data_IF_821856942673
#
_entry.id   IF_821856942673
#
_cell.length_a   1.000
_cell.length_b   1.000
_cell.length_c   1.000
_cell.angle_alpha   90.00
_cell.angle_beta   90.00
_cell.angle_gamma   90.00
#
_symmetry.space_group_name_H-M   'P 1'
#
loop_
_entity.id
_entity.type
_entity.pdbx_description
1 polymer ?
#
# COMPACT_ATOMS: atom_id res chain seq x y z
N UNK A 1 10.78 -12.93 0.79
CA UNK A 1 9.52 -11.56 1.12
C UNK A 1 8.86 -11.28 -0.42
N UNK A 2 7.48 -10.67 -0.07
CA UNK A 2 6.35 -10.12 -1.11
C UNK A 2 5.94 -8.74 -1.25
N UNK A 3 5.10 -8.65 -1.74
CA UNK A 3 4.53 -6.87 -1.51
C UNK A 3 2.82 -7.54 -1.89
N UNK A 4 2.66 -6.76 -0.76
CA UNK A 4 0.84 -7.16 -0.80
C UNK A 4 0.30 -5.27 -0.73
N UNK A 5 -0.83 -6.06 -1.40
CA UNK A 5 -2.03 -4.56 -1.39
C UNK A 5 -2.89 -5.10 -0.47
N UNK A 6 -2.74 -4.22 0.91
CA UNK A 6 -4.30 -4.59 2.14
C UNK A 6 -5.22 -3.42 2.03
N UNK A 7 -6.27 -3.84 1.69
CA UNK A 7 -7.39 -2.83 2.00
C UNK A 7 -8.67 -3.34 3.08
N UNK A 8 -9.25 -2.42 3.44
CA UNK A 8 -10.02 -2.86 4.19
C UNK A 8 -11.60 -1.74 4.75
N UNK A 9 -12.64 -2.29 5.13
CA UNK A 9 -13.97 -1.36 5.05
C UNK A 9 -14.16 -1.70 6.64
N UNK A 10 -14.15 -0.82 7.53
CA UNK A 10 -15.17 -0.79 8.86
C UNK A 10 -16.10 -0.44 8.95
N UNK A 11 -17.56 -1.78 8.49
CA UNK A 11 -18.32 -0.80 8.42
C UNK A 11 -18.70 0.42 9.23
N UNK A 12 -19.56 -0.34 10.44
CA UNK A 12 -20.01 0.86 11.59
C UNK A 12 -18.86 0.57 12.03
N UNK A 13 -17.91 0.24 12.60
CA UNK A 13 -16.81 -0.35 13.84
C UNK A 13 -15.68 0.82 13.40
N UNK A 14 -16.16 1.75 13.69
CA UNK A 14 -14.79 3.12 13.13
C UNK A 14 -13.70 3.03 14.14
N UNK A 15 -13.85 2.00 15.26
CA UNK A 15 -13.44 2.38 16.59
C UNK A 15 -11.72 1.47 16.43
N UNK A 16 -11.74 0.31 15.61
CA UNK A 16 -10.27 -0.96 15.25
C UNK A 16 -9.58 0.17 14.54
N UNK A 17 -9.92 1.01 13.94
CA UNK A 17 -9.29 1.56 13.15
C UNK A 17 -7.46 2.17 13.13
N UNK A 18 -7.41 2.24 14.15
CA UNK A 18 -6.02 2.31 14.92
C UNK A 18 -5.52 0.92 15.21
N UNK A 19 -6.23 -0.02 15.84
CA UNK A 19 -5.77 -1.64 16.51
C UNK A 19 -5.12 -1.61 14.83
N UNK A 20 -6.30 -1.97 13.48
CA UNK A 20 -5.36 -2.24 12.52
C UNK A 20 -4.85 -1.89 11.90
N UNK A 21 -4.56 -0.23 12.02
CA UNK A 21 -3.02 0.34 11.37
C UNK A 21 -2.04 -0.03 12.22
N UNK A 22 -2.10 -0.20 13.65
CA UNK A 22 -0.89 -0.89 13.91
C UNK A 22 -0.77 -2.41 13.93
N UNK A 23 -1.94 -3.13 14.06
CA UNK A 23 -1.23 -4.41 13.54
C UNK A 23 -0.15 -4.51 12.17
N UNK A 24 -0.90 -3.78 11.19
CA UNK A 24 -0.32 -3.72 9.73
C UNK A 24 0.69 -3.43 10.14
N UNK A 25 1.13 -2.31 10.41
CA UNK A 25 2.62 -1.74 11.06
C UNK A 25 3.30 -2.80 11.29
N UNK A 26 2.56 -3.56 12.52
CA UNK A 26 3.69 -4.70 13.41
C UNK A 26 4.24 -6.11 12.38
N UNK A 27 3.38 -6.26 11.39
CA UNK A 27 3.65 -7.50 10.67
C UNK A 27 4.41 -7.16 9.64
N UNK A 28 4.76 -5.85 9.31
CA UNK A 28 5.35 -5.88 7.90
C UNK A 28 6.76 -5.29 8.27
N UNK A 29 7.63 -5.37 7.30
CA UNK A 29 9.06 -4.83 7.60
C UNK A 29 9.16 -3.47 6.95
N UNK A 30 8.29 -3.01 5.90
CA UNK A 30 8.07 -1.70 5.06
C UNK A 30 6.65 -1.83 5.17
N UNK A 31 6.22 -0.70 4.81
CA UNK A 31 4.74 -0.09 4.57
C UNK A 31 4.49 1.01 3.95
N UNK A 32 3.53 1.20 3.37
CA UNK A 32 2.77 2.41 2.64
C UNK A 32 1.13 2.93 2.62
N UNK A 33 0.82 3.70 3.13
CA UNK A 33 -0.58 3.84 3.34
C UNK A 33 -0.72 5.21 2.42
N UNK A 34 -1.59 4.32 1.05
CA UNK A 34 -1.84 5.51 -0.04
C UNK A 34 -3.12 6.23 0.06
N UNK A 35 -4.15 5.52 0.86
CA UNK A 35 -5.37 6.31 1.19
C UNK A 35 -5.69 5.92 2.94
N UNK A 36 -6.08 6.25 3.26
CA UNK A 36 -7.25 5.69 4.58
C UNK A 36 -7.14 4.68 5.16
N UNK A 37 -8.01 3.70 4.19
CA UNK A 37 -7.62 2.42 4.21
C UNK A 37 -7.17 1.44 3.53
N UNK A 38 -6.09 1.45 2.84
CA UNK A 38 -5.40 0.51 1.88
C UNK A 38 -4.30 1.19 2.23
N UNK A 39 -2.96 0.18 1.87
CA UNK A 39 -2.41 -0.23 2.38
C UNK A 39 -1.10 -1.11 1.14
N UNK A 40 0.33 -0.33 1.03
CA UNK A 40 1.11 -2.08 0.43
C UNK A 40 1.99 -1.88 1.61
N UNK A 41 2.47 -3.52 1.93
CA UNK A 41 3.02 -4.06 3.00
C UNK A 41 4.16 -5.03 2.52
N UNK A 42 5.14 -4.67 2.65
CA UNK A 42 6.35 -5.63 2.58
C UNK A 42 6.84 -6.66 3.84
N UNK A 43 6.42 -7.73 3.21
CA UNK A 43 6.58 -8.92 4.45
C UNK A 43 6.83 -10.02 3.95
N UNK A 44 7.23 -11.01 4.95
CA UNK A 44 7.45 -12.53 4.31
C UNK A 44 6.48 -13.24 5.07
N UNK A 45 5.34 -12.43 5.56
CA UNK A 45 4.03 -13.76 5.67
C UNK A 45 4.00 -14.13 4.56
N UNK A 46 3.09 -15.04 4.31
CA UNK A 46 1.78 -15.17 3.38
C UNK A 46 0.23 -14.53 3.59
N UNK A 47 -0.36 -14.68 2.28
CA UNK A 47 -1.68 -14.39 2.29
C UNK A 47 -2.19 -14.54 3.29
N UNK A 48 -2.12 -15.73 3.68
CA UNK A 48 -3.32 -16.39 4.91
C UNK A 48 -3.13 -15.85 6.02
N UNK A 49 -1.90 -15.99 6.08
CA UNK A 49 -1.15 -15.53 7.50
C UNK A 49 -1.51 -14.13 8.04
N UNK A 50 -1.25 -12.80 6.56
CA UNK A 50 -1.70 -11.60 7.38
C UNK A 50 -3.32 -11.52 7.32
N UNK A 51 -3.99 -12.73 6.54
CA UNK A 51 -5.48 -12.58 6.75
C UNK A 51 -6.03 -13.01 8.41
N UNK A 52 -5.78 -14.08 8.67
CA UNK A 52 -5.36 -14.83 10.15
C UNK A 52 -5.33 -13.46 11.02
N UNK A 53 -4.18 -12.71 10.73
CA UNK A 53 -3.24 -12.05 12.10
C UNK A 53 -5.05 -10.91 12.16
N UNK A 54 -5.39 -10.43 11.07
CA UNK A 54 -5.99 -9.12 10.67
C UNK A 54 -7.63 -9.43 10.95
N UNK A 55 -7.71 -10.67 10.84
CA UNK A 55 -9.44 -10.85 10.81
C UNK A 55 -9.76 -11.14 12.72
N UNK A 56 -8.73 -10.73 13.67
CA UNK A 56 -9.22 -11.32 14.98
C UNK A 56 -9.50 -9.76 15.41
N UNK A 57 -9.52 -8.97 14.09
CA UNK A 57 -9.73 -6.86 14.43
C UNK A 57 -10.69 -6.94 13.77
N UNK A 58 -11.66 -7.42 13.30
CA UNK A 58 -12.52 -7.48 11.78
C UNK A 58 -14.10 -8.00 12.76
N UNK A 59 -15.17 -7.37 12.57
CA UNK A 59 -16.21 -7.67 12.70
C UNK A 59 -16.97 -8.24 11.44
N UNK A 60 -17.96 -9.37 12.09
CA UNK A 60 -17.85 -10.07 10.65
C UNK A 60 -19.06 -9.45 9.62
N UNK A 61 -19.01 -7.70 9.62
CA UNK A 61 -19.81 -7.02 9.09
C UNK A 61 -18.34 -6.10 8.00
N UNK A 62 -17.25 -6.62 8.12
CA UNK A 62 -15.85 -5.41 8.04
C UNK A 62 -15.67 -6.55 7.06
N UNK A 63 -15.14 -5.60 5.73
CA UNK A 63 -14.35 -5.74 5.09
C UNK A 63 -12.83 -5.86 4.36
N UNK A 64 -12.18 -7.07 3.96
CA UNK A 64 -10.72 -7.38 4.16
C UNK A 64 -10.35 -7.72 2.66
N UNK A 65 -9.21 -7.65 2.18
CA UNK A 65 -8.60 -7.43 0.88
C UNK A 65 -7.36 -7.76 1.23
N UNK A 66 -6.11 -8.76 1.15
CA UNK A 66 -5.25 -9.41 1.11
C UNK A 66 -5.28 -9.46 -0.37
N UNK A 67 -4.26 -8.92 -0.99
CA UNK A 67 -3.85 -9.48 -2.55
C UNK A 67 -1.71 -8.88 -2.57
N UNK A 68 -1.47 -10.40 -2.80
CA UNK A 68 0.22 -10.30 -3.31
C UNK A 68 -0.26 -9.38 -5.12
N UNK A 69 0.87 -8.60 -4.84
CA UNK A 69 1.24 -7.88 -6.09
C UNK A 69 2.45 -7.40 -6.52
N UNK A 70 2.90 -7.42 -7.52
CA UNK A 70 4.46 -7.11 -8.41
C UNK A 70 5.13 -6.50 -7.55
N UNK A 71 5.95 -6.10 -7.55
CA UNK A 71 6.62 -4.78 -7.20
C UNK A 71 7.01 -3.93 -8.40
N UNK A 72 6.60 -4.46 -9.71
CA UNK A 72 6.75 -3.35 -10.80
C UNK A 72 5.40 -2.49 -11.01
N UNK A 73 4.63 -2.87 -9.68
CA UNK A 73 3.70 -2.22 -9.44
C UNK A 73 3.66 -0.99 -9.13
N UNK A 74 3.94 -0.05 -9.94
CA UNK A 74 4.64 1.73 -9.80
C UNK A 74 3.20 2.33 -9.66
N UNK A 75 2.46 2.29 -8.47
CA UNK A 75 1.41 3.75 -8.46
C UNK A 75 1.88 4.88 -8.65
N UNK A 76 1.97 5.40 -10.05
CA UNK A 76 1.91 6.37 -10.96
C UNK A 76 1.80 7.50 -9.64
N UNK A 77 0.82 7.54 -8.64
CA UNK A 77 0.03 8.23 -7.85
C UNK A 77 0.85 7.67 -6.33
N UNK A 78 1.40 6.69 -5.62
CA UNK A 78 1.90 6.84 -4.31
C UNK A 78 3.73 7.29 -4.23
N UNK A 79 4.12 7.71 -5.39
CA UNK A 79 5.60 8.17 -5.28
C UNK A 79 5.81 9.06 -4.36
N UNK A 80 4.87 10.07 -3.84
CA UNK A 80 4.87 10.66 -2.96
C UNK A 80 5.05 10.49 -1.30
N UNK A 81 4.94 9.23 -0.63
CA UNK A 81 5.11 8.96 0.67
C UNK A 81 5.61 7.35 1.47
N UNK A 82 6.55 7.56 0.52
CA UNK A 82 7.01 5.78 1.33
C UNK A 82 9.02 6.73 1.72
N UNK A 83 9.21 6.55 2.58
CA UNK A 83 9.40 5.32 3.53
C UNK A 83 9.25 5.54 5.34
N UNK A 84 8.97 4.83 6.15
CA UNK A 84 8.76 4.74 7.57
C UNK A 84 9.69 3.30 7.65
N UNK A 85 10.91 3.71 8.08
CA UNK A 85 12.19 2.27 8.79
C UNK A 85 11.60 2.48 10.39
N UNK A 86 11.20 1.12 10.69
CA UNK A 86 11.55 0.98 12.36
C UNK A 86 13.00 1.33 12.78
N UNK A 87 13.30 2.30 13.26
CA UNK A 87 14.39 3.04 13.74
C UNK A 87 15.51 1.83 14.59
N UNK A 88 16.42 1.20 13.41
CA UNK A 88 17.62 0.33 13.62
C UNK A 88 18.51 1.73 12.78
N UNK A 89 19.67 1.81 13.58
CA UNK A 89 20.94 2.47 13.46
C UNK A 89 20.43 3.95 12.85
N UNK A 90 20.46 5.22 13.95
CA UNK A 90 21.09 6.60 13.67
C UNK A 90 21.93 6.38 13.27
N UNK A 91 22.25 7.01 11.87
CA UNK A 91 22.93 7.50 11.06
C UNK A 91 23.40 7.75 9.24
N UNK A 92 22.19 7.99 9.12
CA UNK A 92 21.90 8.18 7.43
C UNK A 92 20.80 9.49 7.38
N UNK A 93 21.39 10.59 7.22
CA UNK A 93 20.68 12.09 6.70
C UNK A 93 19.58 11.61 5.30
N UNK A 94 19.23 10.72 5.01
CA UNK A 94 18.72 10.71 3.97
C UNK A 94 17.60 9.37 3.99
N UNK A 95 16.31 9.59 4.26
CA UNK A 95 15.58 8.80 4.24
C UNK A 95 14.64 8.34 3.20
N UNK A 96 15.32 8.40 1.72
CA UNK A 96 14.64 8.51 0.15
C UNK A 96 15.70 7.93 -0.70
N UNK A 97 15.00 6.70 -0.85
CA UNK A 97 15.48 6.11 -1.64
C UNK A 97 14.95 6.01 -3.30
N UNK A 98 15.41 7.08 -3.76
CA UNK A 98 14.32 7.00 -5.39
C UNK A 98 14.70 5.69 -5.80
N UNK A 99 13.81 4.95 -6.87
CA UNK A 99 13.98 4.09 -8.18
C UNK A 99 14.32 4.56 -9.00
N UNK A 100 15.51 3.70 -9.65
CA UNK A 100 15.94 4.84 -11.11
C UNK A 100 14.93 5.31 -11.80
N UNK A 101 14.41 6.42 -12.21
CA UNK A 101 13.67 6.99 -13.29
C UNK A 101 14.67 6.25 -14.64
N UNK A 102 13.50 4.97 -14.67
CA UNK A 102 13.52 4.79 -16.09
C UNK A 102 13.15 6.10 -16.93
N UNK A 103 13.89 6.47 -18.10
CA UNK A 103 13.99 7.68 -18.60
C UNK A 103 12.50 7.72 -19.44
N UNK A 104 12.04 8.56 -19.65
CA UNK A 104 10.61 8.96 -19.60
C UNK A 104 10.01 8.24 -21.25
N UNK A 105 9.90 7.14 -21.24
CA UNK A 105 9.26 5.96 -22.65
C UNK A 105 7.91 7.17 -22.86
N UNK A 106 8.22 7.98 -23.63
CA UNK A 106 7.49 8.51 -24.69
C UNK A 106 6.55 7.55 -24.29
N UNK A 107 5.43 7.82 -23.70
CA UNK A 107 3.79 7.19 -24.14
C UNK A 107 3.20 8.31 -25.25
N UNK A 108 3.37 8.06 -26.70
CA UNK A 108 2.48 8.67 -27.73
C UNK A 108 0.82 7.80 -27.27
N UNK A 109 0.31 9.25 -26.20
CA UNK A 109 -1.04 8.51 -26.86
C UNK A 109 -1.64 9.43 -27.78
N UNK A 110 -2.10 9.34 -28.69
CA UNK A 110 -3.38 9.75 -29.41
C UNK A 110 -4.49 10.31 -29.28
N UNK A 111 -4.18 11.46 -29.38
CA UNK A 111 -5.68 12.28 -28.63
C UNK A 111 -6.45 11.61 -29.33
N UNK A 112 -7.56 11.56 -28.41
CA UNK A 112 -9.15 11.10 -28.86
C UNK A 112 -9.90 12.19 -29.43
N UNK A 113 -9.68 12.60 -31.07
CA UNK A 113 -10.62 13.67 -31.28
C UNK A 113 -12.09 14.16 -30.40
N UNK A 114 -12.14 15.00 -29.42
CA UNK A 114 -12.93 15.06 -29.39
C UNK A 114 -14.32 15.56 -30.52
N UNK A 115 -15.04 14.51 -30.86
CA UNK A 115 -16.65 14.88 -31.83
C UNK A 115 -17.12 16.19 -31.31
N UNK A 116 -16.83 16.97 -32.58
CA UNK A 116 -17.73 18.02 -33.20
C UNK A 116 -19.26 17.27 -33.24
N UNK A 117 -20.29 18.00 -32.01
CA UNK A 117 -21.57 18.30 -31.92
C UNK A 117 -22.04 19.30 -33.21
N UNK A 118 -22.51 18.97 -34.05
CA UNK A 118 -23.21 20.09 -35.10
C UNK A 118 -24.39 20.76 -34.77
#
# INVERSE_FOLDING_TARGET
>A
MRLFLISYDLGRSRHNKHEIATAIMNLSEAWARPLETTWYVRTDLSEDDIQTELSWLLDPEDGLIVQAVSEAALLVNTSLRWFRRRRAAAEALSNIFAFPLNAPTAVAQPELQLAQAG
#
